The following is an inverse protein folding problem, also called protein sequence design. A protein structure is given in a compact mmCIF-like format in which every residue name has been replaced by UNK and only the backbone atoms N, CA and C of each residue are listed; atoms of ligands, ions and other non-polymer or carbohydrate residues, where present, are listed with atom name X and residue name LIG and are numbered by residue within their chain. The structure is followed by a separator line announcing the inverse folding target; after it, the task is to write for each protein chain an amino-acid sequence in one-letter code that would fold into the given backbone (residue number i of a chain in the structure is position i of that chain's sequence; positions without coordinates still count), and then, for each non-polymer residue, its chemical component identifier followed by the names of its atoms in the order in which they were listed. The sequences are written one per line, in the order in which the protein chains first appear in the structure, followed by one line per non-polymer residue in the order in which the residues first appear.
data_IF_532488575218
#
_entry.id   IF_532488575218
#
_cell.length_a   1.000
_cell.length_b   1.000
_cell.length_c   1.000
_cell.angle_alpha   90.00
_cell.angle_beta   90.00
_cell.angle_gamma   90.00
#
_symmetry.space_group_name_H-M   'P 1'
#
loop_
_entity.id
_entity.type
_entity.pdbx_description
1 polymer ?
#
# COMPACT_ATOMS: atom_id res chain seq x y z
N UNK A 1 -19.71 -15.24 12.43
CA UNK A 1 -18.28 -14.66 12.78
C UNK A 1 -18.30 -13.18 12.95
N UNK A 2 -17.38 -12.48 13.47
CA UNK A 2 -16.96 -10.68 14.29
C UNK A 2 -16.59 -10.36 12.68
N UNK A 3 -17.55 -9.20 12.57
CA UNK A 3 -17.50 -8.11 11.72
C UNK A 3 -16.33 -7.65 12.14
N UNK A 4 -15.27 -6.88 11.43
CA UNK A 4 -14.68 -5.97 10.97
C UNK A 4 -14.52 -4.64 10.69
N UNK A 5 -13.97 -3.84 11.56
CA UNK A 5 -14.25 -2.46 11.34
C UNK A 5 -13.07 -1.55 11.27
N UNK A 6 -13.19 -0.38 10.56
CA UNK A 6 -11.92 0.41 10.28
C UNK A 6 -11.95 1.67 11.17
N UNK A 7 -11.51 2.71 12.12
CA UNK A 7 -11.93 2.99 13.20
C UNK A 7 -10.69 4.10 12.73
N UNK A 8 -9.38 4.23 12.59
CA UNK A 8 -8.47 4.77 12.26
C UNK A 8 -7.97 4.97 11.12
N UNK A 9 -7.22 5.61 10.31
CA UNK A 9 -6.30 5.90 9.33
C UNK A 9 -5.19 6.79 9.18
N UNK A 10 -4.17 6.91 8.82
CA UNK A 10 -3.11 7.07 8.59
C UNK A 10 -2.21 7.17 7.52
N UNK A 11 -1.61 8.01 6.80
CA UNK A 11 -0.63 8.73 5.54
C UNK A 11 0.22 8.76 5.64
N UNK A 12 1.48 8.62 4.95
CA UNK A 12 2.63 9.57 4.83
C UNK A 12 2.70 8.87 3.10
N UNK A 13 2.73 10.00 2.40
CA UNK A 13 2.47 10.07 0.68
C UNK A 13 3.28 10.46 0.02
N UNK A 14 3.93 10.52 -1.12
CA UNK A 14 4.06 11.96 -2.13
C UNK A 14 3.64 12.73 -2.39
N UNK A 15 2.27 12.61 -2.29
CA UNK A 15 1.20 13.54 -2.33
C UNK A 15 0.52 14.55 -1.62
N UNK A 16 0.76 13.52 -0.29
CA UNK A 16 0.00 14.27 1.24
C UNK A 16 0.57 13.29 2.33
N UNK A 17 0.99 13.93 3.50
CA UNK A 17 1.80 13.51 4.55
C UNK A 17 0.59 13.27 6.33
N UNK A 18 -0.69 13.39 5.62
CA UNK A 18 -1.89 13.02 5.92
C UNK A 18 -2.71 12.39 5.62
N UNK A 19 -3.99 11.86 5.94
CA UNK A 19 -5.03 11.38 5.00
C UNK A 19 -5.88 12.22 4.54
N UNK A 20 -6.21 13.24 5.36
CA UNK A 20 -7.23 14.59 4.67
C UNK A 20 -5.93 15.18 2.81
N UNK A 21 -4.78 15.48 3.43
CA UNK A 21 -4.37 15.99 1.72
C UNK A 21 -3.54 14.99 0.73
N UNK A 22 -3.49 13.85 1.66
CA UNK A 22 -3.88 12.52 0.47
C UNK A 22 -4.86 12.89 -0.23
N UNK A 23 -6.13 12.91 0.23
CA UNK A 23 -7.38 12.20 -0.09
C UNK A 23 -7.87 13.58 -1.43
N UNK A 24 -7.37 15.04 -0.94
CA UNK A 24 -7.33 15.99 -1.78
C UNK A 24 -6.50 15.72 -2.66
N UNK A 25 -5.35 15.22 -2.69
CA UNK A 25 -4.84 15.76 -3.57
C UNK A 25 -5.17 14.31 -4.93
N UNK A 26 -5.58 13.17 -4.32
CA UNK A 26 -6.32 12.35 -5.08
C UNK A 26 -7.23 12.34 -6.03
N UNK A 27 -8.63 13.29 -5.54
CA UNK A 27 -9.52 13.96 -6.28
C UNK A 27 -8.61 15.15 -6.99
N UNK A 28 -7.89 15.48 -7.01
CA UNK A 28 -7.82 16.71 -8.01
C UNK A 28 -6.37 16.36 -8.98
N UNK A 29 -6.25 15.04 -9.01
CA UNK A 29 -5.03 14.38 -9.73
C UNK A 29 -3.92 14.99 -9.58
N UNK A 30 -3.74 14.98 -8.45
CA UNK A 30 -1.78 15.93 -8.26
C UNK A 30 -1.41 14.78 -8.54
N UNK A 31 0.08 15.23 -9.10
CA UNK A 31 1.40 14.11 -9.68
C UNK A 31 1.77 14.44 -8.19
N UNK A 32 2.71 13.00 -7.84
CA UNK A 32 3.93 13.36 -6.40
C UNK A 32 4.94 13.02 -7.05
N UNK A 33 5.02 12.58 -8.26
CA UNK A 33 6.29 12.48 -9.28
C UNK A 33 7.10 13.25 -9.91
N UNK A 34 8.11 13.23 -9.52
CA UNK A 34 9.51 14.08 -9.87
C UNK A 34 11.27 13.80 -10.11
N UNK A 35 11.39 14.91 -10.30
CA UNK A 35 12.98 14.13 -10.42
C UNK A 35 13.82 13.90 -9.08
N UNK A 36 14.25 13.02 -8.84
CA UNK A 36 15.26 12.54 -7.66
C UNK A 36 15.78 13.17 -7.00
N UNK A 37 15.63 13.47 -5.90
CA UNK A 37 16.88 14.54 -4.93
C UNK A 37 17.36 13.83 -3.83
N UNK A 38 16.75 12.82 -3.36
CA UNK A 38 18.19 12.07 -2.12
C UNK A 38 18.94 11.62 -2.36
N UNK A 39 19.24 11.37 -3.76
CA UNK A 39 20.98 10.90 -4.02
C UNK A 39 21.30 10.93 -5.77
N UNK A 40 22.67 11.41 -5.86
CA UNK A 40 22.91 11.37 -7.57
C UNK A 40 22.82 10.56 -8.20
N UNK A 41 21.58 11.04 -9.71
CA UNK A 41 21.12 9.94 -10.51
C UNK A 41 22.03 10.33 -11.80
N UNK A 42 22.99 10.92 -11.92
CA UNK A 42 23.55 11.16 -13.28
C UNK A 42 23.78 10.35 -14.28
N UNK A 43 24.39 9.28 -12.99
CA UNK A 43 24.59 7.90 -14.00
C UNK A 43 23.57 7.01 -14.00
N UNK A 44 22.02 6.82 -13.44
CA UNK A 44 21.24 6.31 -13.58
C UNK A 44 20.68 6.55 -15.26
N UNK A 45 20.07 5.68 -15.44
CA UNK A 45 18.59 5.65 -16.87
C UNK A 45 17.77 5.97 -15.84
N UNK A 46 17.09 5.66 -14.63
CA UNK A 46 16.30 6.52 -14.32
C UNK A 46 16.32 7.48 -13.56
N UNK A 47 15.32 8.65 -13.51
CA UNK A 47 15.68 10.13 -13.22
C UNK A 47 14.26 10.47 -12.12
N UNK A 48 13.35 9.56 -12.19
CA UNK A 48 12.00 10.28 -11.45
C UNK A 48 11.69 9.30 -10.30
N UNK A 49 11.06 9.71 -9.56
CA UNK A 49 10.70 9.15 -7.86
C UNK A 49 9.17 9.59 -7.82
N UNK A 50 8.79 9.22 -7.04
CA UNK A 50 7.83 10.08 -5.74
C UNK A 50 8.33 9.76 -4.45
N UNK A 51 8.90 10.88 -4.19
CA UNK A 51 9.41 11.25 -3.16
C UNK A 51 8.32 11.75 -1.85
N UNK A 52 8.45 11.13 -0.64
CA UNK A 52 7.75 11.79 0.19
C UNK A 52 8.35 13.32 0.83
N UNK A 53 8.09 14.55 0.96
CA UNK A 53 8.34 15.55 0.69
C UNK A 53 7.68 16.46 2.00
N UNK A 54 8.59 17.69 2.59
CA UNK A 54 7.96 18.16 3.89
C UNK A 54 8.14 17.42 4.86
N UNK A 55 8.80 16.25 5.10
CA UNK A 55 8.56 15.24 6.34
C UNK A 55 9.81 15.49 7.47
N UNK A 56 9.95 15.64 8.64
CA UNK A 56 10.26 15.60 9.45
C UNK A 56 9.96 14.51 10.72
N UNK A 57 10.30 13.10 10.57
CA UNK A 57 10.24 12.18 11.60
C UNK A 57 10.52 12.65 12.96
N UNK A 58 10.93 13.60 13.66
CA UNK A 58 11.22 14.22 14.88
C UNK A 58 10.02 15.18 15.57
N UNK A 59 8.66 14.98 14.74
CA UNK A 59 7.27 15.59 15.08
C UNK A 59 6.61 14.06 15.94
N UNK A 60 7.04 12.70 15.49
CA UNK A 60 6.75 11.56 15.75
C UNK A 60 7.28 10.62 16.73
N UNK A 61 8.58 10.86 16.70
CA UNK A 61 9.60 10.00 16.89
C UNK A 61 10.50 10.97 18.03
N UNK A 62 11.11 10.27 19.39
CA UNK A 62 12.28 11.02 19.94
C UNK A 62 13.53 11.30 18.91
N UNK A 63 14.33 12.07 18.49
CA UNK A 63 15.27 12.74 17.82
C UNK A 63 16.71 11.41 17.90
N UNK A 64 17.06 10.56 19.05
CA UNK A 64 17.90 9.64 19.02
C UNK A 64 17.07 8.19 18.67
N UNK A 65 15.94 7.98 18.63
CA UNK A 65 15.09 7.10 17.73
C UNK A 65 14.83 7.16 16.64
N UNK A 66 14.56 8.22 15.84
CA UNK A 66 14.54 8.96 14.74
C UNK A 66 16.43 8.52 14.04
N UNK A 67 17.32 8.78 14.36
CA UNK A 67 18.65 8.18 14.01
C UNK A 67 18.99 6.84 14.03
N UNK A 68 18.39 6.32 15.08
CA UNK A 68 18.38 4.51 14.67
C UNK A 68 17.29 3.58 14.27
N UNK A 69 16.70 4.29 13.12
CA UNK A 69 15.85 3.94 12.57
C UNK A 69 15.96 3.97 11.14
N UNK A 70 15.49 3.24 10.35
CA UNK A 70 15.38 3.76 8.44
C UNK A 70 14.38 4.53 8.39
N UNK A 71 14.59 5.00 7.29
CA UNK A 71 12.88 6.40 6.70
C UNK A 71 11.49 4.86 6.63
N UNK A 72 11.67 4.25 6.27
CA UNK A 72 10.52 3.09 6.54
C UNK A 72 10.26 2.83 8.02
N UNK A 73 10.78 2.95 8.39
CA UNK A 73 10.42 2.95 9.95
C UNK A 73 9.62 4.49 10.00
N UNK A 74 10.20 5.65 10.22
CA UNK A 74 9.78 6.86 10.25
C UNK A 74 8.52 7.24 9.65
N UNK A 75 8.09 6.55 8.24
CA UNK A 75 7.06 6.29 7.94
C UNK A 75 5.78 5.57 8.62
N UNK A 76 6.26 4.79 8.51
CA UNK A 76 5.38 3.68 9.62
C UNK A 76 4.92 4.21 11.04
N UNK A 77 6.06 4.93 11.46
CA UNK A 77 5.44 5.38 13.06
C UNK A 77 4.35 6.67 12.65
N UNK A 78 5.01 7.80 11.77
CA UNK A 78 3.78 8.42 11.58
C UNK A 78 2.41 8.26 11.13
N UNK A 79 2.41 7.36 10.63
CA UNK A 79 1.30 6.69 9.74
C UNK A 79 0.22 5.82 11.04
N UNK A 80 1.24 5.24 11.57
CA UNK A 80 0.29 5.07 12.64
C UNK A 80 0.32 5.57 13.80
N UNK A 81 0.38 6.73 14.37
CA UNK A 81 0.66 7.71 14.80
C UNK A 81 -0.71 8.13 14.50
N UNK A 82 -0.95 8.84 13.77
CA UNK A 82 -2.12 9.05 13.01
C UNK A 82 -3.45 8.28 12.87
N UNK A 83 -3.23 7.23 12.59
CA UNK A 83 -4.52 6.21 12.57
C UNK A 83 -4.97 5.72 14.24
N UNK A 84 -4.06 5.45 14.74
CA UNK A 84 -4.16 5.56 16.59
C UNK A 84 -4.79 6.30 17.12
N UNK A 85 -4.67 7.79 16.91
CA UNK A 85 -5.51 9.19 17.41
C UNK A 85 -6.43 9.14 17.06
N UNK A 86 -6.83 9.13 15.46
CA UNK A 86 -8.16 9.32 14.89
C UNK A 86 -9.25 7.54 15.38
N UNK A 87 -8.67 6.64 15.40
CA UNK A 87 -9.36 5.57 16.47
C UNK A 87 -9.51 6.02 17.68
N UNK A 88 -9.33 6.99 18.14
CA UNK A 88 -9.54 6.95 19.50
C UNK A 88 -9.09 6.20 20.62
N UNK A 89 -7.86 5.48 20.08
CA UNK A 89 -7.48 4.37 21.15
C UNK A 89 -6.65 5.26 22.16
N UNK A 90 -6.83 4.56 23.37
CA UNK A 90 -5.51 5.14 24.75
C UNK A 90 -6.05 4.12 25.65
N UNK A 91 -4.96 3.97 26.72
CA UNK A 91 -4.66 3.52 28.12
C UNK A 91 -6.37 3.05 28.73
N UNK A 92 -6.48 2.26 28.98
CA UNK A 92 -8.05 2.01 29.63
C UNK A 92 -8.87 1.52 28.64
N UNK A 93 -8.77 2.32 27.41
CA UNK A 93 -9.99 1.62 26.30
C UNK A 93 -9.50 0.30 25.16
N UNK A 94 -8.05 -0.08 25.54
CA UNK A 94 -8.09 -1.49 24.90
C UNK A 94 -7.39 -2.41 25.69
N UNK A 95 -7.15 -4.03 25.71
CA UNK A 95 -6.78 -5.16 26.27
C UNK A 95 -5.24 -5.18 25.35
N UNK A 96 -4.37 -4.98 26.08
CA UNK A 96 -2.76 -4.88 25.18
C UNK A 96 -2.86 -6.20 24.85
N UNK A 97 -2.98 -7.25 25.48
CA UNK A 97 -2.70 -8.51 24.61
C UNK A 97 -4.03 -8.75 23.76
N UNK A 98 -4.49 -8.00 23.31
CA UNK A 98 -5.41 -8.54 22.55
C UNK A 98 -5.65 -7.47 21.44
N UNK A 99 -4.42 -6.50 21.41
CA UNK A 99 -4.23 -5.40 20.55
C UNK A 99 -3.05 -5.76 19.91
N UNK A 100 -3.30 -5.84 18.30
CA UNK A 100 -1.65 -6.44 17.76
C UNK A 100 -1.49 -5.38 16.86
N UNK A 101 -0.23 -6.04 16.30
CA UNK A 101 0.33 -4.79 15.13
C UNK A 101 0.58 -6.05 13.72
N UNK A 102 0.07 -5.77 12.78
CA UNK A 102 0.46 -6.89 11.62
C UNK A 102 0.78 -5.86 10.45
N UNK A 103 2.30 -5.28 10.55
CA UNK A 103 3.02 -4.67 9.43
C UNK A 103 3.68 -4.49 9.07
N UNK A 104 3.95 -4.37 7.67
CA UNK A 104 4.33 -4.95 6.57
C UNK A 104 5.31 -3.88 5.72
N UNK A 105 7.28 -4.76 4.83
CA UNK A 105 7.18 -4.10 4.25
C UNK A 105 8.10 -4.98 3.35
N UNK A 106 8.19 -4.68 1.95
CA UNK A 106 8.25 -5.39 0.79
C UNK A 106 10.13 -5.79 0.92
N UNK A 107 10.97 -4.78 1.15
CA UNK A 107 12.08 -4.99 1.21
C UNK A 107 13.39 -4.22 2.84
N UNK A 108 12.05 -3.94 3.45
CA UNK A 108 13.28 -3.49 4.97
C UNK A 108 13.73 -2.26 4.76
N UNK A 109 15.02 -2.22 5.81
CA UNK A 109 16.30 -0.97 6.18
C UNK A 109 17.21 -1.62 4.74
N UNK A 110 16.83 -1.73 3.55
CA UNK A 110 17.83 -2.13 2.86
C UNK A 110 18.74 -0.91 2.49
N UNK A 111 18.64 0.44 2.68
CA UNK A 111 19.41 1.51 2.95
C UNK A 111 20.51 1.33 4.18
N UNK A 112 20.39 1.17 5.09
CA UNK A 112 20.99 0.57 6.12
C UNK A 112 22.29 -0.08 5.72
N UNK A 113 21.77 -1.58 4.95
CA UNK A 113 22.92 -2.73 4.08
C UNK A 113 23.58 -1.66 3.69
N UNK A 114 23.15 -1.08 2.47
CA UNK A 114 23.80 -0.13 1.73
C UNK A 114 24.66 0.98 2.37
N UNK A 115 24.77 1.45 3.83
CA UNK A 115 25.55 2.06 4.11
C UNK A 115 26.95 1.64 5.27
N UNK A 116 26.36 0.03 5.14
CA UNK A 116 27.10 -0.66 6.36
C UNK A 116 27.88 -1.08 5.65
N UNK A 117 28.07 -1.21 4.47
CA UNK A 117 28.36 -2.63 3.74
C UNK A 117 29.83 -1.75 3.23
N UNK A 118 29.75 -0.70 3.02
CA UNK A 118 31.16 0.10 2.93
C UNK A 118 32.32 0.21 3.88
N UNK A 119 31.46 0.36 5.03
CA UNK A 119 32.59 0.41 6.43
C UNK A 119 32.67 -1.25 6.78
N UNK A 120 32.68 -2.02 6.67
CA UNK A 120 32.94 -3.19 6.50
C UNK A 120 34.07 -3.86 5.83
N UNK A 121 33.79 -3.20 4.43
CA UNK A 121 34.65 -3.29 3.53
C UNK A 121 36.16 -2.81 3.51
N UNK A 122 35.75 -1.36 3.60
CA UNK A 122 36.86 -0.68 4.32
C UNK A 122 37.80 -0.07 5.47
N UNK A 123 36.79 -0.32 6.66
CA UNK A 123 37.25 -0.18 7.74
C UNK A 123 37.13 -1.74 8.71
N UNK A 124 36.70 -2.31 8.52
CA UNK A 124 36.42 -3.96 9.06
C UNK A 124 35.09 -3.91 9.75
N UNK A 125 35.07 -5.14 10.50
CA UNK A 125 33.73 -5.62 11.14
C UNK A 125 33.63 -4.87 12.29
N UNK A 126 34.94 -4.37 13.13
CA UNK A 126 34.62 -3.43 14.43
C UNK A 126 34.21 -2.15 14.11
N UNK A 127 33.73 -1.87 13.09
CA UNK A 127 33.20 -0.48 12.33
C UNK A 127 31.66 -0.16 11.86
N UNK A 128 31.16 -1.59 12.14
CA UNK A 128 29.88 -2.34 11.43
C UNK A 128 28.90 -1.36 12.93
N UNK A 129 27.98 -1.09 12.60
CA UNK A 129 27.02 -0.61 13.21
C UNK A 129 26.11 -1.74 14.38
N UNK A 130 26.33 -1.49 15.74
CA UNK A 130 25.62 -2.53 16.37
C UNK A 130 24.13 -3.09 16.22
N UNK A 131 23.62 -1.55 16.06
CA UNK A 131 22.32 -1.50 15.34
C UNK A 131 22.09 -2.28 13.79
N UNK A 132 22.79 -2.07 12.87
CA UNK A 132 22.70 -2.75 11.81
C UNK A 132 21.47 -3.69 11.09
N UNK A 133 21.41 -4.62 12.04
CA UNK A 133 20.80 -5.55 11.88
C UNK A 133 19.14 -5.37 12.17
N UNK A 134 18.91 -5.14 13.49
CA UNK A 134 17.59 -4.40 13.91
C UNK A 134 17.00 -2.93 12.76
N UNK A 135 17.85 -2.35 12.70
CA UNK A 135 17.73 -1.17 11.58
C UNK A 135 17.59 -1.85 10.13
N UNK A 136 17.86 -2.68 9.90
CA UNK A 136 17.68 -3.64 8.48
C UNK A 136 16.78 -4.57 8.42
N UNK A 137 15.93 -5.33 9.20
CA UNK A 137 15.23 -6.23 9.13
C UNK A 137 13.46 -5.89 9.00
N UNK A 138 12.79 -6.17 7.83
CA UNK A 138 11.55 -5.61 7.56
C UNK A 138 10.42 -5.61 8.89
N UNK A 139 11.06 -6.34 9.71
CA UNK A 139 9.59 -6.63 10.76
C UNK A 139 9.66 -5.18 12.21
N UNK A 140 11.26 -4.67 11.67
CA UNK A 140 11.21 -3.35 12.77
C UNK A 140 10.19 -2.27 12.62
N UNK A 141 9.62 -2.16 12.11
CA UNK A 141 8.40 -1.11 11.71
C UNK A 141 7.76 -1.60 12.63
N UNK A 142 6.69 -2.50 13.00
CA UNK A 142 5.68 -3.23 12.97
C UNK A 142 6.12 -3.49 15.30
N UNK A 143 7.47 -3.73 15.17
CA UNK A 143 8.03 -4.09 16.72
C UNK A 143 7.95 -2.39 17.41
N UNK A 144 8.76 -1.42 16.12
CA UNK A 144 8.43 0.29 16.69
C UNK A 144 7.22 0.43 17.45
N UNK A 145 6.10 0.55 16.79
CA UNK A 145 4.35 0.35 16.12
C UNK A 145 3.75 -0.47 18.09
N UNK A 146 4.37 -1.20 18.43
CA UNK A 146 3.84 -2.37 19.44
C UNK A 146 5.05 -1.73 20.25
N UNK A 147 5.62 -1.31 20.72
CA UNK A 147 6.18 -0.71 21.68
C UNK A 147 6.55 0.79 21.66
N UNK A 148 5.47 1.88 21.05
CA UNK A 148 5.57 2.80 21.18
C UNK A 148 4.22 3.38 21.96
N UNK A 149 2.72 2.03 21.57
CA UNK A 149 1.67 2.28 21.87
C UNK A 149 1.53 1.02 23.59
N UNK A 150 2.13 0.07 23.63
CA UNK A 150 2.13 -0.58 24.54
C UNK A 150 1.29 -2.08 24.10
N UNK A 151 1.05 -2.28 22.96
CA UNK A 151 0.60 -3.05 22.16
C UNK A 151 1.23 -4.72 21.96
N UNK A 152 0.64 -5.29 22.95
CA UNK A 152 1.44 -6.80 22.99
C UNK A 152 0.62 -8.05 22.43
N UNK A 153 -0.27 -7.97 21.93
CA UNK A 153 -1.01 -9.24 21.12
C UNK A 153 0.42 -9.49 19.86
N UNK A 154 -0.76 -9.85 18.60
CA UNK A 154 0.84 -10.58 17.81
C UNK A 154 0.69 -9.44 17.26
N UNK A 155 2.22 -9.73 16.86
CA UNK A 155 3.21 -8.81 15.98
C UNK A 155 4.55 -9.29 15.43
N UNK A 156 4.33 -9.24 13.72
CA UNK A 156 4.78 -9.59 12.76
C UNK A 156 4.46 -9.03 11.83
N UNK A 157 5.40 -9.18 10.72
CA UNK A 157 5.55 -9.07 9.40
C UNK A 157 5.62 -9.10 8.41
N UNK A 158 4.12 -9.37 7.54
CA UNK A 158 4.16 -9.62 6.00
C UNK A 158 5.53 -9.24 5.12
N UNK A 159 5.55 -9.78 3.94
CA UNK A 159 6.69 -9.66 2.96
C UNK A 159 6.26 -10.46 1.70
N UNK A 160 5.31 -9.65 1.08
CA UNK A 160 4.84 -10.21 -0.61
C UNK A 160 4.85 -9.00 -1.68
N UNK A 161 6.06 -8.39 -0.95
CA UNK A 161 6.60 -7.21 -2.25
C UNK A 161 5.28 -6.34 -2.59
N UNK A 162 4.77 -6.18 -3.38
CA UNK A 162 3.52 -4.53 -3.59
C UNK A 162 2.48 -5.22 -2.84
N UNK A 163 2.22 -6.74 -3.01
CA UNK A 163 1.25 -7.07 -1.83
C UNK A 163 0.83 -7.08 -0.60
N UNK A 164 2.05 -6.41 0.21
CA UNK A 164 2.32 -6.45 1.86
C UNK A 164 0.83 -5.64 2.22
N UNK A 165 1.13 -5.00 2.21
CA UNK A 165 0.00 -4.37 2.69
C UNK A 165 -1.54 -4.62 2.29
N UNK A 166 -1.74 -5.38 1.64
CA UNK A 166 -3.19 -5.62 1.60
C UNK A 166 -2.98 -7.18 2.10
N UNK A 167 -2.14 -7.92 2.34
CA UNK A 167 -1.63 -8.96 3.12
C UNK A 167 -2.04 -8.68 4.53
N UNK A 168 -0.95 -7.55 4.95
CA UNK A 168 -1.57 -7.31 6.37
C UNK A 168 -2.82 -6.79 6.96
N UNK A 169 -3.13 -5.84 5.88
CA UNK A 169 -4.98 -6.16 6.43
C UNK A 169 -5.91 -7.34 6.31
N UNK A 170 -5.43 -8.07 5.60
CA UNK A 170 -6.39 -9.08 5.33
C UNK A 170 -5.96 -10.30 6.55
N UNK A 171 -4.65 -10.63 7.16
CA UNK A 171 -4.35 -11.27 8.44
C UNK A 171 -4.97 -10.47 9.70
N UNK A 172 -5.02 -9.45 9.14
CA UNK A 172 -5.39 -8.26 10.57
C UNK A 172 -6.73 -8.66 10.79
N UNK A 173 -7.72 -8.75 9.38
CA UNK A 173 -8.99 -9.02 9.51
C UNK A 173 -9.33 -10.50 9.89
N UNK A 174 -8.36 -11.52 9.71
CA UNK A 174 -8.62 -12.55 9.95
C UNK A 174 -7.95 -13.00 11.71
N UNK A 175 -7.47 -12.40 12.37
CA UNK A 175 -7.21 -12.41 13.47
C UNK A 175 -7.93 -11.86 14.46
N UNK A 176 -8.89 -10.78 13.95
CA UNK A 176 -10.40 -10.04 14.43
C UNK A 176 -11.13 -11.23 14.33
N UNK A 177 -11.42 -11.84 13.36
CA UNK A 177 -12.67 -12.44 12.49
C UNK A 177 -12.27 -14.10 13.49
N UNK A 178 -11.47 -14.17 13.68
CA UNK A 178 -11.32 -15.50 14.29
C UNK A 178 -11.15 -14.89 15.89
N UNK A 179 -11.49 -14.18 16.33
CA UNK A 179 -11.19 -13.95 17.90
C UNK A 179 -10.04 -13.83 18.86
N UNK A 180 -8.96 -13.63 17.71
CA UNK A 180 -7.35 -14.05 18.30
C UNK A 180 -7.09 -12.48 18.93
N UNK A 181 -7.40 -11.37 18.23
CA UNK A 181 -7.28 -10.08 18.42
C UNK A 181 -8.51 -8.93 18.80
N UNK A 182 -8.87 -8.58 19.66
CA UNK A 182 -9.96 -7.39 19.44
C UNK A 182 -9.92 -5.80 18.62
N UNK A 183 -8.46 -5.89 18.41
CA UNK A 183 -7.90 -4.66 17.77
C UNK A 183 -6.19 -4.47 17.00
N UNK A 184 -6.20 -4.37 15.50
CA UNK A 184 -5.26 -4.36 15.00
C UNK A 184 -4.66 -3.18 14.20
N UNK A 185 -3.79 -3.27 14.49
CA UNK A 185 -2.92 -1.68 13.77
C UNK A 185 -1.92 -2.47 12.55
N UNK A 186 -2.58 -2.00 11.33
CA UNK A 186 -2.18 -2.98 10.54
C UNK A 186 -2.15 -1.97 9.07
N UNK A 187 -0.87 -2.01 8.08
CA UNK A 187 -0.76 -1.38 7.16
C UNK A 187 0.41 -2.04 6.44
N UNK A 188 1.35 -0.90 6.02
CA UNK A 188 2.85 -1.21 5.36
C UNK A 188 3.62 0.08 4.71
N UNK A 189 4.78 -0.09 4.78
CA UNK A 189 5.75 1.22 4.38
C UNK A 189 6.91 0.54 3.17
N UNK A 190 7.28 1.42 3.03
CA UNK A 190 8.68 1.69 2.06
C UNK A 190 9.05 2.67 2.27
N UNK A 191 10.78 2.85 2.29
CA UNK A 191 11.39 3.41 1.68
C UNK A 191 12.40 2.99 0.26
N UNK A 192 11.81 2.70 -0.92
CA UNK A 192 12.31 2.43 -1.74
C UNK A 192 13.06 3.32 -3.04
N UNK A 193 13.76 4.43 -2.88
CA UNK A 193 14.27 5.37 -3.79
C UNK A 193 15.62 5.66 -2.91
N UNK A 194 16.49 4.54 -2.81
CA UNK A 194 17.74 4.39 -2.82
C UNK A 194 18.47 3.67 -3.43
N UNK A 195 20.15 4.40 -3.97
CA UNK A 195 20.31 3.95 -4.91
C UNK A 195 20.35 2.19 -5.48
N UNK A 196 20.76 1.31 -4.12
CA UNK A 196 21.05 0.19 -4.66
C UNK A 196 19.39 -0.18 -5.17
N UNK A 197 18.14 0.09 -4.73
CA UNK A 197 16.82 -0.57 -5.09
C UNK A 197 16.78 0.06 -6.67
N UNK A 198 16.76 1.38 -6.66
CA UNK A 198 16.88 2.10 -8.24
C UNK A 198 17.77 1.41 -9.21
N UNK A 199 18.86 0.89 -8.70
CA UNK A 199 20.03 0.73 -10.08
C UNK A 199 19.18 -1.06 -10.29
N UNK A 200 19.27 -1.84 -9.13
CA UNK A 200 18.74 -2.97 -9.30
C UNK A 200 17.21 -3.01 -10.37
N UNK A 201 16.14 -1.92 -9.89
CA UNK A 201 14.84 -2.32 -10.59
C UNK A 201 15.62 -1.31 -11.80
N UNK A 202 15.96 -0.45 -12.25
CA UNK A 202 16.50 -0.27 -13.69
C UNK A 202 17.40 -1.52 -14.49
N UNK A 203 18.04 -2.03 -13.98
CA UNK A 203 18.64 -3.31 -14.47
C UNK A 203 17.38 -4.14 -14.65
N UNK A 204 16.68 -4.45 -14.19
CA UNK A 204 15.48 -5.39 -14.50
C UNK A 204 14.51 -4.50 -15.23
N UNK A 205 14.35 -3.56 -15.72
CA UNK A 205 13.64 -3.12 -16.66
C UNK A 205 12.62 -3.04 -16.19
N UNK A 206 11.90 -2.49 -15.17
CA UNK A 206 10.60 -2.74 -14.23
C UNK A 206 10.12 -1.19 -14.23
N UNK A 207 11.21 0.04 -14.05
CA UNK A 207 10.89 1.41 -13.87
C UNK A 207 11.17 1.94 -15.02
N UNK A 208 9.90 2.95 -14.94
CA UNK A 208 10.46 3.99 -16.37
C UNK A 208 11.68 4.91 -16.58
N UNK A 209 12.06 4.91 -17.56
CA UNK A 209 13.22 5.49 -17.98
C UNK A 209 13.39 6.92 -18.74
N UNK A 210 12.06 7.60 -18.74
CA UNK A 210 11.95 8.82 -19.17
C UNK A 210 11.82 9.82 -18.13
N UNK A 211 11.94 11.20 -18.66
CA UNK A 211 12.64 12.26 -17.71
C UNK A 211 10.77 13.27 -17.89
N UNK A 212 10.49 12.93 -18.52
CA UNK A 212 8.75 13.70 -18.37
C UNK A 212 8.05 12.70 -17.46
N UNK A 213 8.02 13.46 -15.56
CA UNK A 213 7.04 13.37 -14.90
C UNK A 213 5.35 13.12 -14.51
N UNK A 214 4.85 14.01 -15.70
CA UNK A 214 3.36 13.57 -16.55
C UNK A 214 3.24 12.11 -17.40
N UNK A 215 4.07 12.01 -18.26
CA UNK A 215 3.97 10.50 -18.70
C UNK A 215 4.92 9.60 -17.66
N UNK A 216 5.61 9.49 -16.66
CA UNK A 216 5.98 8.42 -16.13
C UNK A 216 5.21 7.54 -15.68
N UNK A 217 4.00 7.57 -14.83
CA UNK A 217 3.32 6.69 -14.08
C UNK A 217 1.74 6.74 -14.73
N UNK A 218 1.35 6.38 -15.59
CA UNK A 218 0.56 5.93 -16.66
C UNK A 218 -0.76 5.02 -16.79
N UNK A 219 -0.94 4.14 -15.96
CA UNK A 219 -1.96 2.78 -16.05
C UNK A 219 -2.49 2.74 -16.94
N UNK A 220 -2.75 1.79 -17.60
CA UNK A 220 -3.39 1.27 -19.10
C UNK A 220 -3.31 2.14 -20.41
N UNK A 221 -2.67 3.69 -20.18
CA UNK A 221 -2.38 3.95 -21.40
C UNK A 221 -1.39 2.91 -22.42
N UNK A 222 -1.30 2.92 -23.64
CA UNK A 222 -0.62 2.29 -24.57
C UNK A 222 0.75 2.58 -24.47
N UNK A 223 1.20 4.07 -24.02
CA UNK A 223 2.68 4.09 -23.77
C UNK A 223 2.88 3.59 -22.69
N UNK A 224 2.64 3.08 -21.40
CA UNK A 224 3.31 2.63 -20.51
C UNK A 224 4.75 1.97 -20.31
N UNK A 225 5.17 2.04 -19.77
CA UNK A 225 6.81 1.46 -20.16
C UNK A 225 7.62 1.23 -18.29
N UNK A 226 7.11 1.15 -17.71
CA UNK A 226 7.44 0.61 -16.18
C UNK A 226 6.85 1.60 -14.74
N UNK A 227 7.17 1.03 -14.00
CA UNK A 227 6.48 1.62 -12.79
C UNK A 227 7.45 2.97 -12.35
N UNK A 228 7.01 3.84 -11.50
CA UNK A 228 7.19 4.53 -10.80
C UNK A 228 7.84 4.68 -9.35
N UNK A 229 9.01 4.15 -8.85
CA UNK A 229 9.54 4.16 -7.06
C UNK A 229 8.92 5.48 -6.72
N UNK A 230 7.57 4.82 -5.61
CA UNK A 230 7.29 5.72 -4.74
C UNK A 230 7.79 5.56 -2.99
N UNK A 231 7.53 6.37 -2.37
CA UNK A 231 7.79 5.74 -0.79
C UNK A 231 6.69 6.09 0.07
N UNK A 232 6.90 6.37 1.20
CA UNK A 232 5.66 6.04 2.13
C UNK A 232 5.07 4.75 2.86
N UNK A 233 4.29 5.43 3.74
CA UNK A 233 3.59 4.48 4.47
C UNK A 233 2.00 4.52 4.70
N UNK A 234 1.03 3.85 4.84
CA UNK A 234 -0.84 4.13 5.18
C UNK A 234 -0.56 2.53 6.08
N UNK A 235 -1.84 3.28 7.22
CA UNK A 235 -1.53 2.55 8.33
C UNK A 235 -3.28 2.90 8.87
N UNK A 236 -3.47 1.35 9.13
CA UNK A 236 -5.54 1.23 9.50
C UNK A 236 -5.40 0.68 10.95
N UNK A 237 -6.20 1.31 11.63
CA UNK A 237 -6.45 0.57 12.93
C UNK A 237 -7.57 -0.24 12.54
N UNK A 238 -7.72 -1.58 12.30
CA UNK A 238 -8.90 -2.36 12.43
C UNK A 238 -9.47 -2.89 13.88
N UNK A 239 -11.11 -3.05 13.99
CA UNK A 239 -11.21 -3.53 15.39
C UNK A 239 -12.53 -4.63 14.58
N UNK A 240 -12.90 -5.55 15.93
CA UNK A 240 -13.85 -6.42 15.88
C UNK A 240 -14.95 -4.74 16.27
N UNK A 241 -16.37 -5.51 15.60
CA UNK A 241 -17.15 -4.27 15.63
C UNK A 241 -18.19 -4.32 17.30
N UNK A 242 -17.99 -5.55 17.66
CA UNK A 242 -17.88 -5.08 19.45
C UNK A 242 -17.62 -4.66 20.25
N UNK A 243 -15.86 -4.19 20.03
CA UNK A 243 -15.22 -3.88 20.48
C UNK A 243 -15.29 -2.40 20.21
N UNK A 244 -15.78 -1.94 19.30
CA UNK A 244 -15.79 -0.59 18.74
C UNK A 244 -16.97 0.01 18.88
N UNK A 245 -17.85 -0.33 19.25
CA UNK A 245 -19.26 -0.09 19.62
C UNK A 245 -18.99 0.26 21.18
N UNK A 246 -18.75 -0.84 21.90
CA UNK A 246 -18.47 -1.10 23.35
C UNK A 246 -18.01 0.25 23.86
N UNK A 247 -16.59 0.58 23.49
CA UNK A 247 -15.73 2.07 23.17
C UNK A 247 -16.51 3.06 22.91
N UNK A 248 -17.69 2.95 22.36
CA UNK A 248 -18.60 4.69 21.15
C UNK A 248 -17.34 4.67 20.26
N UNK A 249 -16.54 3.89 19.44
CA UNK A 249 -15.50 4.38 18.50
C UNK A 249 -16.22 4.86 17.32
N UNK A 250 -15.66 5.79 16.34
CA UNK A 250 -15.94 6.16 15.17
C UNK A 250 -16.14 5.64 14.49
N UNK A 251 -16.86 4.68 13.20
CA UNK A 251 -16.75 3.43 12.25
C UNK A 251 -17.07 4.43 11.01
N UNK A 252 -15.62 3.95 10.31
CA UNK A 252 -15.22 4.41 9.08
C UNK A 252 -15.82 3.92 8.08
N UNK A 253 -15.38 2.55 7.83
CA UNK A 253 -15.80 1.70 7.00
C UNK A 253 -15.81 0.02 7.32
N UNK A 254 -15.99 -1.22 6.99
CA UNK A 254 -15.95 -2.32 7.49
C UNK A 254 -14.87 -3.09 6.20
N UNK A 255 -13.75 -3.63 6.77
CA UNK A 255 -13.06 -4.79 6.11
C UNK A 255 -14.04 -6.12 5.70
N UNK A 256 -14.92 -6.21 4.75
CA UNK A 256 -15.40 -7.38 4.90
C UNK A 256 -15.17 -8.74 4.33
N UNK A 257 -13.96 -8.72 3.34
CA UNK A 257 -13.59 -9.55 2.73
C UNK A 257 -12.29 -9.41 2.51
N UNK A 258 -11.83 -10.77 2.12
CA UNK A 258 -9.96 -10.88 1.92
C UNK A 258 -10.03 -12.03 1.00
N UNK A 259 -8.93 -12.04 -0.06
CA UNK A 259 -8.71 -13.23 -1.28
C UNK A 259 -7.26 -12.91 -1.26
N UNK A 260 -6.79 -13.96 -1.22
CA UNK A 260 -5.06 -14.49 -1.78
C UNK A 260 -5.15 -15.54 -2.33
N UNK A 261 -3.63 -15.79 -3.55
CA UNK A 261 -3.61 -16.42 -3.75
C UNK A 261 -2.14 -16.44 -4.56
N UNK A 262 -1.74 -16.99 -5.57
CA UNK A 262 0.01 -17.38 -5.68
C UNK A 262 0.02 -17.73 -6.90
N UNK A 263 0.43 -16.70 -7.93
CA UNK A 263 0.89 -17.43 -9.50
C UNK A 263 1.16 -18.61 -10.22
N UNK A 264 2.39 -19.07 -9.08
CA UNK A 264 3.30 -20.26 -9.76
C UNK A 264 3.65 -20.35 -10.83
N UNK A 265 4.18 -19.14 -11.43
CA UNK A 265 4.53 -18.80 -12.94
C UNK A 265 5.79 -18.71 -12.86
N UNK A 266 6.17 -17.05 -12.31
CA UNK A 266 7.41 -16.67 -12.96
C UNK A 266 7.66 -15.39 -11.48
N UNK A 267 8.89 -15.23 -11.28
CA UNK A 267 9.41 -14.45 -10.03
C UNK A 267 9.32 -12.75 -10.11
N UNK A 268 8.95 -11.97 -11.11
CA UNK A 268 8.63 -10.79 -11.21
C UNK A 268 7.70 -10.73 -12.39
N UNK A 269 7.14 -11.53 -13.46
CA UNK A 269 6.02 -11.14 -14.66
C UNK A 269 5.15 -12.37 -14.06
N UNK A 270 3.95 -11.35 -13.82
CA UNK A 270 2.14 -11.83 -13.82
C UNK A 270 1.75 -12.90 -14.97
N UNK A 271 1.40 -13.78 -14.41
CA UNK A 271 1.22 -15.35 -15.09
C UNK A 271 -0.27 -14.40 -16.38
N UNK A 272 -0.10 -14.91 -17.81
CA UNK A 272 -0.54 -14.31 -18.65
C UNK A 272 -2.33 -14.71 -18.59
N UNK A 273 -2.36 -15.42 -17.76
CA UNK A 273 -3.87 -15.99 -18.18
C UNK A 273 -4.55 -15.07 -17.07
N UNK A 274 -4.25 -14.72 -16.12
CA UNK A 274 -4.65 -14.01 -14.76
C UNK A 274 -5.63 -14.56 -13.97
N UNK A 275 -5.34 -16.32 -13.75
CA UNK A 275 -6.19 -16.45 -13.44
C UNK A 275 -5.75 -16.91 -11.86
N UNK A 276 -5.12 -16.54 -11.16
CA UNK A 276 -4.67 -16.59 -10.06
C UNK A 276 -4.99 -15.08 -9.44
N UNK A 277 -4.85 -14.20 -9.66
CA UNK A 277 -5.05 -12.72 -9.64
C UNK A 277 -6.66 -12.83 -9.61
N UNK A 278 -7.08 -13.47 -10.70
CA UNK A 278 -8.74 -13.63 -10.57
C UNK A 278 -9.58 -14.20 -9.67
N UNK A 279 -8.85 -15.66 -8.78
CA UNK A 279 -9.15 -16.10 -7.80
C UNK A 279 -9.03 -15.25 -6.38
N UNK A 280 -8.05 -14.16 -6.21
CA UNK A 280 -8.02 -13.95 -5.12
C UNK A 280 -9.44 -12.54 -5.17
N UNK A 281 -9.23 -11.76 -6.53
CA UNK A 281 -10.52 -11.21 -6.03
C UNK A 281 -11.92 -11.80 -6.31
N UNK A 282 -12.13 -12.75 -6.91
CA UNK A 282 -13.19 -13.77 -6.11
C UNK A 282 -13.48 -14.10 -4.91
N UNK A 283 -12.31 -14.62 -4.17
CA UNK A 283 -12.55 -14.90 -2.77
C UNK A 283 -12.58 -13.96 -1.96
N UNK A 284 -12.35 -12.41 -2.26
CA UNK A 284 -12.51 -11.52 -1.40
C UNK A 284 -13.58 -10.99 -1.40
N UNK A 285 -14.77 -11.35 -3.06
CA UNK A 285 -16.19 -10.91 -3.15
C UNK A 285 -16.76 -11.76 -2.17
N UNK A 286 -16.65 -13.41 -2.69
CA UNK A 286 -17.35 -14.18 -1.71
C UNK A 286 -16.94 -14.42 -0.25
N UNK A 287 -16.08 -13.95 0.12
CA UNK A 287 -15.50 -13.87 2.06
C UNK A 287 -16.57 -12.51 2.16
N UNK A 288 -16.94 -11.73 1.43
CA UNK A 288 -18.19 -10.56 1.67
C UNK A 288 -19.41 -11.22 1.68
N UNK A 289 -19.41 -12.74 0.98
CA UNK A 289 -21.25 -12.93 0.86
C UNK A 289 -21.82 -11.82 -0.10
N UNK A 290 -20.68 -11.16 -0.81
CA UNK A 290 -21.01 -10.60 -2.21
C UNK A 290 -21.07 -11.06 -3.62
N UNK A 291 -21.19 -10.29 -4.50
CA UNK A 291 -21.47 -10.99 -6.14
C UNK A 291 -20.44 -10.09 -6.93
N UNK A 292 -20.31 -10.22 -7.82
CA UNK A 292 -19.03 -8.66 -9.02
C UNK A 292 -20.24 -7.68 -8.95
N UNK A 293 -21.47 -7.83 -9.18
CA UNK A 293 -22.91 -6.70 -9.41
C UNK A 293 -22.59 -5.81 -7.58
N UNK A 294 -22.14 -6.51 -6.96
CA UNK A 294 -22.42 -5.63 -5.86
C UNK A 294 -21.40 -4.69 -5.62
N UNK A 295 -19.83 -4.74 -6.10
CA UNK A 295 -18.78 -3.97 -6.45
C UNK A 295 -18.67 -2.46 -7.32
N UNK A 296 -18.52 -1.51 -6.81
CA UNK A 296 -18.95 -0.12 -7.40
C UNK A 296 -17.32 0.69 -7.75
N UNK A 297 -16.32 -0.17 -7.38
CA UNK A 297 -15.18 0.69 -7.37
C UNK A 297 -13.73 -0.26 -7.24
N UNK A 298 -13.31 -0.47 -8.04
CA UNK A 298 -11.83 -1.02 -8.25
C UNK A 298 -10.33 -0.55 -8.20
N UNK A 299 -10.03 -0.06 -7.14
CA UNK A 299 -8.30 0.31 -7.20
C UNK A 299 -7.91 -0.62 -7.40
N UNK A 300 -7.10 -0.19 -8.66
CA UNK A 300 -5.84 -1.80 -9.38
C UNK A 300 -4.95 -1.66 -8.87
N UNK A 301 -3.86 -2.55 -8.81
CA UNK A 301 -2.84 -2.94 -9.10
C UNK A 301 -2.19 -1.68 -9.73
N UNK A 302 -2.68 -1.31 -11.10
CA UNK A 302 -2.16 -0.88 -12.01
C UNK A 302 -0.94 0.08 -11.96
N UNK A 303 0.03 -0.60 -12.06
CA UNK A 303 1.67 -0.37 -12.12
C UNK A 303 2.08 0.63 -13.19
N UNK A 304 1.80 1.00 -14.35
CA UNK A 304 2.15 1.26 -15.06
C UNK A 304 3.32 0.76 -16.11
N UNK A 305 3.14 -0.78 -16.17
CA UNK A 305 4.30 -1.96 -16.59
C UNK A 305 3.64 -1.78 -17.79
N UNK A 306 3.90 -2.13 -18.77
CA UNK A 306 3.60 -3.29 -20.14
C UNK A 306 2.74 -4.48 -19.71
N UNK A 307 3.07 -4.93 -18.64
CA UNK A 307 1.62 -6.45 -18.46
C UNK A 307 1.20 -6.33 -17.93
N UNK A 308 1.52 -5.67 -16.59
CA UNK A 308 0.79 -5.85 -15.63
C UNK A 308 -0.68 -5.57 -15.86
N UNK A 309 -0.69 -4.39 -16.62
CA UNK A 309 -2.37 -3.64 -16.76
C UNK A 309 -3.45 -4.93 -18.01
N UNK A 310 -2.42 -5.40 -18.79
CA UNK A 310 -2.74 -6.14 -19.76
C UNK A 310 -3.54 -7.19 -18.73
N UNK A 311 -3.14 -8.12 -17.90
CA UNK A 311 -3.22 -9.20 -17.17
C UNK A 311 -4.26 -8.96 -15.94
N UNK A 312 -3.74 -8.06 -15.21
CA UNK A 312 -4.85 -7.74 -14.41
C UNK A 312 -6.43 -7.06 -15.47
N UNK A 313 -6.34 -6.76 -16.23
CA UNK A 313 -7.84 -6.45 -17.60
C UNK A 313 -7.91 -7.54 -17.40
N UNK A 314 -7.27 -8.59 -17.92
CA UNK A 314 -7.78 -10.60 -18.20
C UNK A 314 -8.77 -10.79 -16.77
N UNK A 315 -7.81 -10.62 -15.78
CA UNK A 315 -7.90 -10.91 -14.33
C UNK A 315 -9.16 -10.62 -13.57
N UNK A 316 -9.90 -9.16 -13.67
CA UNK A 316 -11.08 -8.52 -13.38
C UNK A 316 -11.65 -9.15 -14.72
N UNK A 317 -11.76 -9.19 -15.88
CA UNK A 317 -12.68 -9.63 -16.50
C UNK A 317 -13.61 -11.17 -16.33
N UNK A 318 -12.22 -12.03 -15.63
CA UNK A 318 -12.09 -13.15 -15.49
C UNK A 318 -13.15 -13.08 -13.80
N UNK A 319 -12.91 -12.55 -13.24
CA UNK A 319 -13.36 -12.49 -11.95
C UNK A 319 -15.21 -11.24 -11.73
N UNK A 320 -15.07 -10.85 -12.76
CA UNK A 320 -16.46 -10.20 -12.70
C UNK A 320 -17.31 -10.01 -13.74
N UNK A 321 -16.97 -11.38 -15.33
CA UNK A 321 -17.56 -11.55 -16.61
C UNK A 321 -18.44 -10.15 -17.18
N UNK A 322 -19.54 -10.05 -17.36
CA UNK A 322 -20.21 -8.68 -17.92
C UNK A 322 -20.66 -7.37 -16.53
N UNK A 323 -20.30 -7.99 -15.78
CA UNK A 323 -19.94 -6.72 -14.89
C UNK A 323 -18.97 -5.61 -14.72
N UNK A 324 -17.81 -6.56 -15.43
CA UNK A 324 -16.25 -5.88 -15.48
C UNK A 324 -16.77 -4.73 -16.39
N UNK A 325 -17.33 -4.45 -17.67
CA UNK A 325 -17.27 -3.30 -17.81
C UNK A 325 -18.17 -2.06 -17.64
N UNK A 326 -19.00 -2.36 -15.70
CA UNK A 326 -19.48 -1.87 -15.69
C UNK A 326 -19.05 -1.27 -14.29
N UNK A 327 -18.37 -1.94 -13.47
CA UNK A 327 -17.75 -1.39 -12.43
C UNK A 327 -16.61 -0.39 -12.55
N UNK A 328 -16.01 0.97 -12.03
CA UNK A 328 -15.37 1.85 -12.26
C UNK A 328 -14.21 1.32 -11.64
N UNK A 329 -12.52 1.59 -13.10
CA UNK A 329 -11.51 1.01 -12.44
C UNK A 329 -10.75 2.52 -11.94
N UNK A 330 -9.92 2.51 -11.17
CA UNK A 330 -8.29 3.58 -11.64
C UNK A 330 -7.48 2.97 -10.65
N UNK A 331 -6.31 3.56 -11.12
CA UNK A 331 -5.08 3.46 -10.29
C UNK A 331 -4.35 4.39 -9.97
N UNK A 332 -4.41 4.82 -8.40
CA UNK A 332 -3.83 6.49 -8.10
C UNK A 332 -2.32 5.54 -7.94
N UNK A 333 -1.41 4.91 -8.40
CA UNK A 333 -0.08 5.08 -8.83
C UNK A 333 0.24 5.67 -10.18
N UNK A 334 -0.89 6.20 -10.40
CA UNK A 334 -0.43 7.47 -11.55
C UNK A 334 -0.22 8.71 -10.67
N UNK A 335 -0.35 9.27 -9.72
CA UNK A 335 -0.34 10.25 -8.51
C UNK A 335 0.89 9.89 -7.34
N UNK A 336 1.03 8.64 -7.16
CA UNK A 336 1.73 8.38 -5.84
C UNK A 336 2.99 7.74 -6.34
N UNK A 337 3.09 7.24 -7.81
CA UNK A 337 4.33 6.00 -7.56
C UNK A 337 3.59 4.88 -7.15
N UNK A 338 4.34 3.74 -7.23
CA UNK A 338 4.75 2.50 -6.55
C UNK A 338 5.01 2.73 -5.41
N UNK A 339 4.57 2.36 -4.11
CA UNK A 339 5.32 2.40 -2.57
C UNK A 339 5.98 0.80 -2.39
N UNK A 340 5.38 0.11 -3.09
CA UNK A 340 6.20 -1.56 -2.83
C UNK A 340 5.11 -2.12 -1.54
N UNK A 341 5.83 -2.19 -0.32
CA UNK A 341 5.09 -2.50 0.47
C UNK A 341 4.19 -1.93 1.40
N UNK A 342 3.90 -0.70 1.13
CA UNK A 342 3.09 0.42 1.56
C UNK A 342 2.25 1.10 0.16
N UNK A 343 2.15 0.17 -0.64
CA UNK A 343 1.12 1.06 -1.99
C UNK A 343 -0.10 0.44 -1.04
N UNK A 344 -0.13 -1.10 -1.13
CA UNK A 344 -2.02 -1.41 -0.69
C UNK A 344 -2.46 -1.20 0.49
N UNK A 345 -1.72 -0.30 1.36
CA UNK A 345 -2.50 0.28 2.40
C UNK A 345 -3.05 1.67 1.87
N UNK A 346 -1.92 3.07 1.58
CA UNK A 346 -2.74 3.79 0.85
C UNK A 346 -3.47 3.98 0.54
N UNK A 347 -3.66 2.38 -0.53
CA UNK A 347 -5.28 2.20 -1.54
C UNK A 347 -6.16 1.93 -0.89
N UNK A 348 -5.81 0.71 0.17
CA UNK A 348 -7.30 0.57 1.33
C UNK A 348 -8.09 1.99 1.70
N UNK A 349 -7.15 2.90 2.21
CA UNK A 349 -7.47 4.26 2.55
C UNK A 349 -7.91 5.17 1.51
N UNK A 350 -7.63 4.89 0.26
CA UNK A 350 -8.09 5.43 -0.56
C UNK A 350 -9.72 5.08 -1.13
N UNK A 351 -9.47 3.66 -0.93
CA UNK A 351 -11.17 2.72 -1.21
C UNK A 351 -12.07 3.32 -0.31
N UNK A 352 -11.55 3.19 1.27
CA UNK A 352 -12.34 3.84 2.31
C UNK A 352 -13.02 5.21 2.24
N UNK A 353 -11.54 6.20 1.58
CA UNK A 353 -12.11 7.73 0.93
C UNK A 353 -13.45 8.13 0.18
N UNK A 354 -12.95 7.00 -1.09
CA UNK A 354 -14.17 6.97 -2.23
C UNK A 354 -15.14 6.66 -1.95
N UNK A 355 -15.43 5.65 -0.61
CA UNK A 355 -16.94 4.66 -0.14
C UNK A 355 -17.77 6.24 0.80
N UNK A 356 -16.54 7.03 1.60
CA UNK A 356 -17.22 8.37 2.74
C UNK A 356 -17.95 9.25 1.43
N UNK A 357 -16.84 9.79 0.50
CA UNK A 357 -17.47 11.01 -0.11
C UNK A 357 -17.46 10.84 -1.46
N UNK A 358 -18.41 9.76 -1.93
CA UNK A 358 -19.05 9.22 -3.14
C UNK A 358 -17.95 9.55 -3.85
N UNK A 359 -16.72 9.45 -4.47
CA UNK A 359 -15.55 9.58 -5.00
C UNK A 359 -14.21 8.68 -6.17
N UNK A 360 -14.71 8.40 -7.18
CA UNK A 360 -13.79 7.42 -7.44
C UNK A 360 -12.83 8.35 -8.12
N UNK A 361 -10.98 8.37 -7.54
CA UNK A 361 -10.26 9.12 -7.95
C UNK A 361 -9.72 9.04 -9.36
N UNK A 362 -9.40 9.93 -9.99
CA UNK A 362 -9.05 9.35 -11.33
C UNK A 362 -7.47 8.63 -11.45
N UNK A 363 -7.75 8.35 -12.98
CA UNK A 363 -6.34 7.31 -13.50
C UNK A 363 -5.54 8.73 -14.56
N UNK A 364 -4.48 9.52 -13.91
CA UNK A 364 -3.81 10.76 -14.39
C UNK A 364 -3.10 9.99 -15.64
N UNK A 365 -2.69 10.80 -16.28
CA UNK A 365 -1.53 10.90 -17.63
C UNK A 365 -2.52 9.82 -18.54
N UNK A 366 -3.18 9.50 -18.79
CA UNK A 366 -3.87 8.76 -20.14
C UNK A 366 -4.07 9.80 -21.27
N UNK A 367 -3.64 9.36 -22.30
CA UNK A 367 -4.15 9.83 -23.77
C UNK A 367 -4.21 8.85 -24.82
N UNK A 368 -3.61 7.64 -24.94
CA UNK A 368 -3.49 6.99 -25.64
C UNK A 368 -4.17 5.58 -25.14
N UNK A 369 -5.35 5.20 -25.93
CA UNK A 369 -6.31 3.75 -25.51
C UNK A 369 -5.28 1.94 -26.03
N UNK A 370 -5.38 1.78 -25.29
CA UNK A 370 -4.74 0.35 -25.42
C UNK A 370 -5.77 -1.09 -25.34
N UNK A 371 -6.38 -1.44 -26.51
CA UNK A 371 -7.26 -1.84 -26.76
C UNK A 371 -7.09 -3.60 -25.64
N UNK A 372 -5.97 -3.86 -25.31
CA UNK A 372 -6.13 -4.75 -24.69
C UNK A 372 -6.16 -3.96 -22.59
N UNK A 373 -6.69 -2.90 -22.68
CA UNK A 373 -7.12 -2.42 -21.48
C UNK A 373 -8.04 -1.83 -21.63
N UNK A 374 -8.87 -2.42 -21.86
CA UNK A 374 -10.55 -1.88 -22.33
C UNK A 374 -12.09 -1.48 -21.46
N UNK A 375 -11.65 -1.23 -20.03
CA UNK A 375 -12.48 -1.47 -19.06
C UNK A 375 -12.19 -0.05 -18.62
N UNK A 376 -13.50 0.80 -17.78
CA UNK A 376 -13.54 2.34 -17.66
C UNK A 376 -12.81 2.16 -16.45
N UNK A 377 -11.41 2.47 -16.82
CA UNK A 377 -10.27 3.32 -16.30
C UNK A 377 -10.48 4.43 -15.04
N UNK A 378 -11.48 5.46 -15.56
CA UNK A 378 -11.44 6.70 -14.73
C UNK A 378 -10.93 7.71 -15.34
N UNK A 379 -10.37 7.85 -16.77
CA UNK A 379 -9.00 8.69 -17.11
C UNK A 379 -9.10 10.24 -16.36
N UNK A 380 -8.15 10.83 -16.19
CA UNK A 380 -7.89 11.79 -15.80
C UNK A 380 -8.79 12.56 -14.70
N UNK A 381 -9.77 12.43 -14.49
CA UNK A 381 -10.81 13.05 -13.90
C UNK A 381 -11.93 12.55 -13.27
N UNK A 382 -11.90 12.87 -11.93
CA UNK A 382 -12.22 11.86 -10.74
C UNK A 382 -13.88 12.09 -11.12
N UNK A 383 -14.72 10.78 -10.52
CA UNK A 383 -15.98 10.91 -10.55
C UNK A 383 -17.01 10.57 -9.68
N UNK A 384 -18.17 11.66 -9.30
CA UNK A 384 -19.18 11.59 -8.20
C UNK A 384 -20.25 10.43 -8.43
N UNK A 385 -20.32 9.33 -7.77
CA UNK A 385 -21.02 8.43 -7.82
C UNK A 385 -21.38 7.70 -6.46
N UNK A 386 -22.05 7.03 -6.15
CA UNK A 386 -22.82 6.50 -4.99
C UNK A 386 -21.57 5.12 -5.39
N UNK A 387 -20.58 5.05 -3.95
CA UNK A 387 -19.55 4.14 -3.85
C UNK A 387 -20.44 3.52 -2.45
N UNK A 388 -20.51 1.76 -2.52
CA UNK A 388 -21.03 1.21 -1.15
C UNK A 388 -19.63 0.06 -1.00
N UNK A 389 -19.40 -0.50 -2.01
CA UNK A 389 -18.54 -1.55 -1.96
C UNK A 389 -17.48 -1.37 -2.87
N UNK A 390 -16.09 -1.32 -2.30
CA UNK A 390 -15.09 -1.01 -3.45
C UNK A 390 -14.05 -1.80 -2.90
N UNK A 391 -13.07 -2.52 -3.93
CA UNK A 391 -11.68 -3.76 -3.67
C UNK A 391 -10.40 -2.98 -3.99
N UNK A 392 -9.38 -3.18 -3.59
CA UNK A 392 -8.33 -3.17 -3.74
C UNK A 392 -7.47 -4.58 -3.92
N UNK A 393 -6.88 -4.42 -5.46
CA UNK A 393 -6.01 -4.91 -5.68
C UNK A 393 -4.57 -4.50 -5.82
N UNK A 394 -3.93 -6.00 -5.16
CA UNK A 394 -2.68 -6.09 -5.50
C UNK A 394 -1.60 -7.43 -5.72
N UNK A 395 -0.77 -7.01 -7.02
CA UNK A 395 -0.10 -7.67 -7.51
C UNK A 395 1.49 -8.04 -7.13
N UNK A 396 2.19 -8.99 -6.88
CA UNK A 396 3.80 -8.58 -5.91
C UNK A 396 4.38 -9.81 -6.83
N UNK A 397 5.52 -9.50 -6.69
CA UNK A 397 6.67 -9.88 -7.41
C UNK A 397 7.01 -11.36 -6.36
N UNK A 398 7.35 -12.40 -7.67
CA UNK A 398 6.73 -13.57 -6.75
C UNK A 398 5.45 -14.39 -6.85
N UNK A 399 4.48 -13.29 -7.39
CA UNK A 399 3.14 -14.16 -8.40
C UNK A 399 2.40 -13.86 -6.77
N UNK A 400 2.35 -12.97 -5.91
CA UNK A 400 1.79 -12.86 -4.68
C UNK A 400 0.46 -12.08 -5.09
N UNK A 401 -0.97 -12.19 -5.10
CA UNK A 401 -1.78 -11.78 -5.29
C UNK A 401 -2.85 -11.44 -3.96
N UNK A 402 -3.11 -10.50 -3.87
CA UNK A 402 -3.88 -10.11 -2.69
C UNK A 402 -5.34 -9.59 -2.95
N UNK A 403 -6.22 -9.19 -2.34
CA UNK A 403 -7.84 -8.51 -3.00
C UNK A 403 -8.47 -8.11 -1.43
N UNK A 404 -8.60 -7.06 -0.98
CA UNK A 404 -9.70 -6.67 -0.10
C UNK A 404 -10.74 -5.99 -0.64
N UNK A 405 -11.89 -6.58 0.42
CA UNK A 405 -12.92 -5.89 -0.12
C UNK A 405 -13.01 -5.23 1.22
N UNK A 406 -13.92 -3.41 0.63
CA UNK A 406 -14.28 -2.70 1.92
C UNK A 406 -15.33 -2.42 1.09
N UNK A 407 -16.47 -2.03 2.44
CA UNK A 407 -18.02 -1.55 2.41
C UNK A 407 -18.34 -0.52 3.27
N UNK A 408 -19.48 0.15 3.05
CA UNK A 408 -19.81 0.95 3.85
C UNK A 408 -20.49 0.42 4.92
N UNK A 409 -21.02 0.61 6.32
CA UNK A 409 -21.51 0.19 7.23
C UNK A 409 -22.80 0.81 7.58
#
# INVERSE_FOLDING_TARGET
MERVVITGMGAITPVGNDVPTFWESLKTGKCGIGPITKFDVSDFKVKLGAEVKDFDPTQYMEKREARRADANVHYAMAAAIQAVEQAGLKEGNFDPYRTGVIFGSGVGGLHVAEQEVPKLLEKGPGRVSPFAIPEMIANIAAAYISMHFGFKGENFCPVSACATGNHSIGEAMRAIRHGYQDVVVCGGTENGIIPISMAGFQNMKAVHMGDDPTAASIPFDARRSGFVMGEGAGCLVLESLTHAQQRGATILAEVAGYGASGDAYHITSPSPDGEAAAHAIRGAIEDAGLTPADVDYINAHGTSTPLNEKYETIAIKKAFGDEAYKVKVSSTKSMTGNLLGGAAAVEAIACVMAIREGIVPPTIGYKEPDPECDLDITPNKAVEMPINVAISNSLGFGGHNACILIKKV
#
